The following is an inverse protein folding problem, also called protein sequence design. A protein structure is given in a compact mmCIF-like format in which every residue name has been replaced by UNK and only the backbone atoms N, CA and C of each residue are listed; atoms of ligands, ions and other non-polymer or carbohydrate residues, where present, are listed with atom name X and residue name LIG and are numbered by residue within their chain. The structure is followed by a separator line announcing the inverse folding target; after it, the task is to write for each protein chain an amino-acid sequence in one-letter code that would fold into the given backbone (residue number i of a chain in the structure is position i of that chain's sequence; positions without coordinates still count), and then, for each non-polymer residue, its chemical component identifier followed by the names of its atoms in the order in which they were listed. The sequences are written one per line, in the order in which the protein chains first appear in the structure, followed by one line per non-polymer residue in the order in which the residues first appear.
data_IF_328984681943
#
_entry.id   IF_328984681943
#
_cell.length_a   1.000
_cell.length_b   1.000
_cell.length_c   1.000
_cell.angle_alpha   90.00
_cell.angle_beta   90.00
_cell.angle_gamma   90.00
#
_symmetry.space_group_name_H-M   'P 1'
#
loop_
_entity.id
_entity.type
_entity.pdbx_description
1 polymer ?
#
# COMPACT_ATOMS: atom_id res chain seq x y z
N UNK A 1 -18.88 13.91 23.99
CA UNK A 1 -18.48 14.39 22.56
C UNK A 1 -17.13 14.07 22.85
N UNK A 2 -16.46 12.99 21.49
CA UNK A 2 -15.01 12.86 21.71
C UNK A 2 -14.59 13.80 20.88
N UNK A 3 -13.47 14.27 21.74
CA UNK A 3 -12.55 15.49 20.99
C UNK A 3 -11.25 15.02 20.13
N UNK A 4 -11.83 13.97 19.46
CA UNK A 4 -11.10 13.11 18.85
C UNK A 4 -11.28 14.71 17.17
N UNK A 5 -10.32 15.05 16.60
CA UNK A 5 -10.88 15.76 14.85
C UNK A 5 -11.42 14.58 14.12
N UNK A 6 -12.15 15.76 13.59
CA UNK A 6 -13.03 14.89 12.67
C UNK A 6 -12.44 13.92 11.30
N UNK A 7 -11.24 14.59 10.92
CA UNK A 7 -9.84 13.41 10.07
C UNK A 7 -8.42 13.71 10.67
N UNK A 8 -8.68 12.15 11.08
CA UNK A 8 -6.88 11.67 11.79
C UNK A 8 -5.90 12.06 10.93
N UNK A 9 -6.25 11.64 9.66
CA UNK A 9 -5.12 11.65 8.58
C UNK A 9 -4.60 13.30 8.59
N UNK A 10 -2.72 12.70 8.58
CA UNK A 10 -2.21 14.18 8.31
C UNK A 10 -1.51 13.78 6.84
N UNK A 11 -1.64 14.71 5.35
CA UNK A 11 -1.42 14.33 4.56
C UNK A 11 -0.29 15.47 3.96
N UNK A 12 0.69 14.28 3.13
CA UNK A 12 1.73 15.71 2.82
C UNK A 12 1.68 15.37 0.92
N UNK A 13 2.02 16.50 0.28
CA UNK A 13 1.77 16.44 -1.05
C UNK A 13 2.92 17.10 -1.75
N UNK A 14 3.41 16.84 -3.03
CA UNK A 14 4.63 17.49 -3.83
C UNK A 14 3.74 17.29 -4.96
N UNK A 15 4.24 18.27 -5.88
CA UNK A 15 4.53 18.01 -7.62
C UNK A 15 5.78 17.80 -8.02
N UNK A 16 5.65 16.97 -8.78
CA UNK A 16 7.15 16.63 -9.69
C UNK A 16 7.26 17.38 -10.93
N UNK A 17 8.40 17.11 -11.55
CA UNK A 17 8.66 17.97 -12.89
C UNK A 17 7.82 17.48 -14.27
N UNK A 18 7.35 16.15 -14.42
CA UNK A 18 6.17 15.69 -15.03
C UNK A 18 5.28 15.98 -15.15
N UNK A 19 4.48 16.38 -13.67
CA UNK A 19 3.27 17.38 -13.86
C UNK A 19 2.04 16.63 -13.19
N UNK A 20 3.12 15.41 -12.31
CA UNK A 20 2.00 14.58 -11.34
C UNK A 20 2.10 15.41 -10.02
N UNK A 21 0.99 14.66 -8.96
CA UNK A 21 0.95 15.49 -7.80
C UNK A 21 0.80 14.04 -7.08
N UNK A 22 2.18 13.96 -6.26
CA UNK A 22 2.02 13.09 -5.63
C UNK A 22 1.30 13.31 -3.91
N UNK A 23 0.63 12.61 -3.39
CA UNK A 23 -0.08 12.51 -2.13
C UNK A 23 0.35 11.01 -1.09
N UNK A 24 0.88 11.65 0.28
CA UNK A 24 0.76 10.58 1.04
C UNK A 24 0.58 11.14 2.58
N UNK A 25 -0.34 9.97 3.33
CA UNK A 25 -1.08 9.51 4.47
C UNK A 25 0.32 9.70 5.11
N UNK A 26 0.36 10.61 6.04
CA UNK A 26 1.72 10.74 6.84
C UNK A 26 0.97 9.74 8.34
N UNK A 27 -0.20 9.88 8.59
CA UNK A 27 -1.03 9.17 9.91
C UNK A 27 -0.83 7.21 9.77
N UNK A 28 -1.15 7.09 8.25
CA UNK A 28 -0.43 6.05 8.10
C UNK A 28 0.79 5.37 7.82
N UNK A 29 1.90 6.13 7.23
CA UNK A 29 3.26 5.83 7.31
C UNK A 29 3.74 5.91 8.48
N UNK A 30 3.21 6.69 9.39
CA UNK A 30 3.97 6.42 10.80
C UNK A 30 3.06 5.72 11.55
N UNK A 31 2.08 5.44 11.08
CA UNK A 31 1.59 4.05 11.92
C UNK A 31 2.71 3.14 12.76
N UNK A 32 2.29 1.99 13.80
CA UNK A 32 2.35 0.99 14.24
C UNK A 32 1.86 -0.01 13.16
N UNK A 33 1.05 0.44 11.91
CA UNK A 33 0.79 -0.76 11.05
C UNK A 33 1.88 -1.92 10.39
N UNK A 34 1.62 -3.26 10.39
CA UNK A 34 2.90 -3.60 9.55
C UNK A 34 2.09 -5.07 8.69
N UNK A 35 1.96 -5.14 7.62
CA UNK A 35 1.87 -5.78 6.95
C UNK A 35 2.09 -7.72 7.49
N UNK A 36 0.79 -8.41 7.52
CA UNK A 36 0.95 -9.30 8.49
C UNK A 36 0.86 -10.80 7.24
N UNK A 37 0.98 -10.07 5.57
CA UNK A 37 1.13 -11.24 4.68
C UNK A 37 2.09 -12.73 4.80
N UNK A 38 1.04 -13.46 4.70
CA UNK A 38 2.03 -14.55 4.73
C UNK A 38 2.23 -15.22 6.99
N UNK A 39 1.88 -14.41 7.42
CA UNK A 39 0.92 -14.76 8.79
C UNK A 39 -0.15 -14.61 9.62
N UNK A 40 -0.88 -15.39 8.66
CA UNK A 40 -2.42 -15.01 8.88
C UNK A 40 -3.11 -13.97 8.47
N UNK A 41 -2.73 -13.29 7.30
CA UNK A 41 -3.68 -12.04 6.87
C UNK A 41 -4.88 -12.80 6.34
N UNK A 42 -5.92 -11.71 6.32
CA UNK A 42 -7.56 -12.68 5.86
C UNK A 42 -7.35 -12.21 4.47
N UNK A 43 -6.97 -11.25 4.03
CA UNK A 43 -7.40 -10.37 2.43
C UNK A 43 -7.98 -9.27 2.83
N UNK A 44 -8.89 -8.99 1.84
CA UNK A 44 -9.53 -7.73 1.63
C UNK A 44 -10.93 -7.71 0.95
N UNK A 45 -10.84 -9.28 0.43
CA UNK A 45 -12.48 -9.39 -0.09
C UNK A 45 -13.52 -9.32 1.13
N UNK A 46 -14.65 -9.75 0.40
CA UNK A 46 -16.14 -9.12 1.80
C UNK A 46 -15.77 -11.16 2.42
N UNK A 47 -15.71 -11.61 1.56
CA UNK A 47 -15.59 -13.04 2.44
C UNK A 47 -14.28 -13.28 2.37
N UNK A 48 -14.00 -14.26 3.79
CA UNK A 48 -12.96 -14.46 4.43
C UNK A 48 -12.54 -15.66 3.65
N UNK A 49 -11.74 -15.70 2.53
CA UNK A 49 -10.94 -16.92 1.66
C UNK A 49 -9.42 -17.26 1.76
N UNK A 50 -8.97 -17.72 3.18
CA UNK A 50 -7.67 -17.62 3.52
C UNK A 50 -6.94 -18.80 2.75
N UNK A 51 -7.82 -19.51 1.78
CA UNK A 51 -7.08 -20.41 0.78
C UNK A 51 -6.15 -19.85 -0.20
N UNK A 52 -6.78 -18.68 -0.91
CA UNK A 52 -6.05 -18.10 -1.59
C UNK A 52 -4.99 -16.68 -1.39
N UNK A 53 -4.24 -17.11 0.24
CA UNK A 53 -3.28 -16.51 0.68
C UNK A 53 -3.43 -14.58 0.23
N UNK A 54 -4.52 -14.29 -0.10
CA UNK A 54 -4.61 -13.25 -0.13
C UNK A 54 -4.12 -11.71 0.69
N UNK A 55 -3.82 -10.24 0.33
CA UNK A 55 -3.59 -9.31 1.01
C UNK A 55 -4.22 -8.66 0.81
N UNK A 56 -4.27 -7.36 1.24
CA UNK A 56 -4.28 -5.65 0.95
C UNK A 56 -3.63 -5.62 -0.26
N UNK A 57 -3.03 -5.68 -0.40
CA UNK A 57 -2.41 -5.42 -2.08
C UNK A 57 -3.02 -6.58 -3.46
N UNK A 58 -3.87 -7.05 -2.91
CA UNK A 58 -5.05 -7.54 -4.45
C UNK A 58 -5.20 -6.92 -4.94
N UNK A 59 -5.83 -5.72 -4.09
CA UNK A 59 -6.59 -4.46 -5.06
C UNK A 59 -6.00 -3.82 -4.58
N UNK A 60 -4.87 -3.26 -4.05
CA UNK A 60 -3.89 -1.92 -3.82
C UNK A 60 -2.84 -1.60 -4.63
N UNK A 61 -2.21 -2.89 -5.51
CA UNK A 61 -1.05 -2.93 -6.27
C UNK A 61 -1.03 -3.05 -7.90
N UNK A 62 -1.67 -2.42 -8.32
CA UNK A 62 -1.25 -2.38 -10.17
C UNK A 62 -0.43 -2.07 -10.82
N UNK A 63 0.18 -3.30 -11.93
CA UNK A 63 0.96 -2.41 -13.03
C UNK A 63 0.25 -1.55 -13.40
N UNK A 64 0.98 -0.45 -13.67
CA UNK A 64 0.77 0.83 -14.71
C UNK A 64 0.57 0.07 -16.44
N UNK A 65 1.68 -0.11 -16.82
CA UNK A 65 2.39 -0.57 -17.98
C UNK A 65 3.28 -2.23 -17.99
N UNK A 66 3.73 -1.78 -19.25
CA UNK A 66 4.47 -3.12 -19.29
C UNK A 66 6.33 -2.79 -18.79
N UNK A 67 6.33 -1.53 -19.24
CA UNK A 67 7.80 -0.87 -18.56
C UNK A 67 7.92 -1.14 -16.37
N UNK A 68 6.82 -0.59 -16.39
CA UNK A 68 6.15 -0.46 -14.77
C UNK A 68 6.61 -1.77 -14.53
N UNK A 69 6.15 -3.03 -15.27
CA UNK A 69 6.32 -4.22 -14.68
C UNK A 69 7.92 -4.82 -14.66
N UNK A 70 8.90 -4.54 -15.90
CA UNK A 70 10.01 -4.87 -15.57
C UNK A 70 10.91 -4.76 -14.91
N UNK A 71 10.49 -2.64 -14.32
CA UNK A 71 11.03 -2.05 -13.43
C UNK A 71 10.97 -3.27 -11.64
N UNK A 72 9.78 -3.05 -11.85
CA UNK A 72 9.28 -4.08 -10.29
C UNK A 72 10.04 -5.55 -10.68
N UNK A 73 10.32 -6.32 -11.45
CA UNK A 73 10.98 -7.13 -11.76
C UNK A 73 12.74 -7.26 -11.26
N UNK A 74 13.34 -6.39 -11.60
CA UNK A 74 14.29 -5.78 -11.57
C UNK A 74 14.95 -5.77 -9.75
N UNK A 75 13.55 -5.04 -9.11
CA UNK A 75 13.49 -4.66 -7.78
C UNK A 75 13.60 -5.90 -7.05
N UNK A 76 12.91 -6.82 -7.31
CA UNK A 76 12.71 -7.90 -6.58
C UNK A 76 14.14 -9.20 -7.15
N UNK A 77 14.58 -8.58 -8.76
CA UNK A 77 15.86 -9.42 -8.03
C UNK A 77 16.99 -8.87 -7.22
N UNK A 78 17.00 -8.10 -6.96
CA UNK A 78 17.73 -7.20 -5.36
C UNK A 78 17.28 -7.32 -4.16
N UNK A 79 16.37 -8.30 -3.88
CA UNK A 79 15.61 -8.95 -2.69
C UNK A 79 16.78 -10.22 -2.00
N UNK A 80 17.22 -10.19 -1.14
CA UNK A 80 18.20 -10.79 -0.72
C UNK A 80 17.21 -11.68 0.71
N UNK A 81 17.40 -12.57 1.52
CA UNK A 81 16.41 -13.24 2.48
C UNK A 81 16.37 -12.05 3.69
#
# INVERSE_FOLDING_TARGET
MSDYPADLHEWVTFDDEDGDTWQFDLTFLTSNYGCIYGKGCPGVFTELAPEYEHGCCTYGAHFVDKEDRQSIRAQIDRLEP
#
